data_IF_461051711590
#
_entry.id   IF_461051711590
#
_cell.length_a   1.000
_cell.length_b   1.000
_cell.length_c   1.000
_cell.angle_alpha   90.00
_cell.angle_beta   90.00
_cell.angle_gamma   90.00
#
_symmetry.space_group_name_H-M   'P 1'
#
loop_
_entity.id
_entity.type
_entity.pdbx_description
1 polymer ?
#
# COMPACT_ATOMS: atom_id res chain seq x y z
N UNK A 1 24.00 38.67 -5.56
CA UNK A 1 23.40 37.89 -6.37
C UNK A 1 24.09 36.47 -5.99
N UNK A 2 25.11 36.52 -5.22
CA UNK A 2 25.12 35.16 -4.67
C UNK A 2 24.10 34.40 -3.68
N UNK A 3 23.81 35.50 -2.64
CA UNK A 3 22.81 35.39 -1.75
C UNK A 3 20.96 34.82 -2.07
N UNK A 4 20.81 35.72 -3.86
CA UNK A 4 19.66 35.43 -4.02
C UNK A 4 19.44 33.89 -4.98
N UNK A 5 21.12 33.78 -5.46
CA UNK A 5 21.47 32.12 -6.32
C UNK A 5 21.08 31.44 -4.86
N UNK A 6 21.56 31.64 -4.13
CA UNK A 6 21.56 30.35 -2.61
C UNK A 6 19.99 30.28 -2.18
N UNK A 7 19.67 31.32 -2.16
CA UNK A 7 17.68 30.80 -1.61
C UNK A 7 16.97 30.34 -2.59
N UNK A 8 17.21 30.44 -4.41
CA UNK A 8 16.57 29.79 -5.21
C UNK A 8 16.89 29.03 -5.34
N UNK A 9 18.32 27.83 -4.89
CA UNK A 9 18.88 26.53 -4.99
C UNK A 9 18.13 26.48 -3.58
N UNK A 10 18.02 26.71 -2.64
CA UNK A 10 17.64 26.05 -1.23
C UNK A 10 16.26 25.57 -0.91
N UNK A 11 15.25 26.66 -2.00
CA UNK A 11 14.15 27.00 -2.01
C UNK A 11 13.51 25.58 -3.08
N UNK A 12 14.32 25.58 -4.43
CA UNK A 12 14.33 24.67 -5.12
C UNK A 12 14.38 22.59 -4.75
N UNK A 13 15.39 22.83 -3.77
CA UNK A 13 15.60 21.43 -3.00
C UNK A 13 14.34 21.09 -1.99
N UNK A 14 13.79 22.17 -1.65
CA UNK A 14 12.48 21.78 -0.75
C UNK A 14 11.20 21.27 -1.42
N UNK A 15 11.36 21.80 -2.63
CA UNK A 15 9.89 21.12 -3.57
C UNK A 15 9.95 20.17 -3.74
N UNK A 16 11.59 19.78 -4.51
CA UNK A 16 11.69 18.28 -5.15
C UNK A 16 11.71 17.53 -4.21
N UNK A 17 12.16 17.48 -2.59
CA UNK A 17 12.08 16.73 -1.73
C UNK A 17 10.74 16.56 -1.13
N UNK A 18 9.85 17.10 -1.06
CA UNK A 18 8.67 16.91 -0.99
C UNK A 18 7.92 15.92 -2.07
N UNK A 19 8.21 14.97 -2.01
CA UNK A 19 7.38 13.94 -2.47
C UNK A 19 5.95 13.53 -2.02
N UNK A 20 4.90 13.51 -3.32
CA UNK A 20 3.81 13.20 -2.74
C UNK A 20 3.53 11.38 -1.89
N UNK A 21 3.71 11.70 -0.34
CA UNK A 21 3.31 10.64 -0.24
C UNK A 21 1.87 10.41 -0.05
N UNK A 22 1.59 8.95 -0.01
CA UNK A 22 0.42 8.58 -0.52
C UNK A 22 0.18 7.48 0.81
N UNK A 23 -0.75 6.35 0.94
CA UNK A 23 -1.24 5.62 1.86
C UNK A 23 -0.62 4.45 1.62
N UNK A 24 0.19 4.30 0.32
CA UNK A 24 1.25 3.27 -0.37
C UNK A 24 2.49 3.92 -0.11
N UNK A 25 2.95 5.08 0.33
CA UNK A 25 3.97 5.24 0.36
C UNK A 25 4.16 6.59 -0.67
N UNK A 26 5.93 6.72 -0.68
CA UNK A 26 6.91 7.14 -2.01
C UNK A 26 6.47 6.18 -3.12
N UNK A 27 5.36 5.78 -3.67
CA UNK A 27 5.16 5.01 -4.94
C UNK A 27 3.67 5.67 -5.78
N UNK A 28 4.23 6.26 -7.28
CA UNK A 28 3.19 5.71 -8.56
C UNK A 28 2.17 4.92 -8.62
N UNK A 29 2.52 3.72 -8.02
CA UNK A 29 1.41 2.62 -8.29
C UNK A 29 0.30 2.33 -7.52
N UNK A 30 -0.91 2.78 -8.01
CA UNK A 30 -2.20 2.85 -6.65
C UNK A 30 -2.52 1.00 -5.94
N UNK A 31 -2.25 0.21 -7.11
CA UNK A 31 -2.50 -1.50 -6.99
C UNK A 31 -1.35 -1.80 -6.88
N UNK A 32 -1.13 -3.08 -6.50
CA UNK A 32 -0.04 -4.13 -6.34
C UNK A 32 0.19 -5.09 -8.02
N UNK A 33 1.23 -4.99 -8.03
CA UNK A 33 1.26 -5.74 -9.24
C UNK A 33 0.82 -7.60 -8.67
N UNK A 34 -0.50 -8.04 -9.13
CA UNK A 34 -0.90 -9.03 -9.34
C UNK A 34 -0.35 -9.94 -10.89
N UNK A 35 0.17 -11.27 -10.15
CA UNK A 35 0.34 -12.42 -11.26
C UNK A 35 -0.75 -13.05 -11.22
N UNK A 36 -1.53 -12.86 -12.87
CA UNK A 36 -3.01 -13.84 -13.40
C UNK A 36 -2.25 -14.87 -13.90
N UNK A 37 -2.33 -16.07 -13.49
CA UNK A 37 -2.09 -17.55 -14.59
C UNK A 37 -3.20 -18.39 -14.00
N UNK A 38 -3.50 -19.34 -15.54
CA UNK A 38 -3.75 -20.89 -15.24
C UNK A 38 -2.83 -21.68 -14.80
N UNK A 39 -3.21 -22.86 -14.39
CA UNK A 39 -2.54 -23.92 -13.94
C UNK A 39 -2.44 -25.27 -15.28
N UNK A 40 -1.69 -26.14 -14.61
CA UNK A 40 -1.60 -27.14 -15.91
C UNK A 40 -3.10 -27.76 -15.63
N UNK A 41 -3.80 -27.22 -15.02
CA UNK A 41 -5.27 -28.23 -14.57
C UNK A 41 -6.29 -27.27 -14.89
N UNK A 42 -6.25 -25.98 -15.65
CA UNK A 42 -6.95 -24.70 -15.92
C UNK A 42 -7.56 -24.01 -15.14
N UNK A 43 -7.04 -23.86 -14.03
CA UNK A 43 -7.57 -22.98 -12.57
C UNK A 43 -7.09 -22.13 -13.10
N UNK A 44 -8.14 -20.79 -12.50
CA UNK A 44 -6.78 -19.38 -12.32
C UNK A 44 -6.87 -19.01 -11.18
N UNK A 45 -5.54 -19.11 -11.21
CA UNK A 45 -4.74 -18.26 -9.61
C UNK A 45 -4.33 -16.57 -9.92
N UNK A 46 -4.67 -15.86 -8.68
CA UNK A 46 -4.39 -14.72 -8.56
C UNK A 46 -3.34 -14.22 -7.82
N UNK A 47 -2.06 -14.32 -7.69
CA UNK A 47 -0.84 -14.18 -7.11
C UNK A 47 -0.56 -12.29 -7.01
N UNK A 48 -1.20 -11.40 -5.74
CA UNK A 48 -0.46 -10.46 -5.36
C UNK A 48 0.57 -10.47 -4.33
N UNK A 49 1.42 -9.54 -4.93
CA UNK A 49 2.30 -9.23 -4.49
C UNK A 49 2.25 -8.66 -2.85
N UNK A 50 3.11 -9.24 -1.86
CA UNK A 50 3.18 -9.12 -0.32
C UNK A 50 3.47 -7.61 0.29
N UNK A 51 3.93 -6.70 -0.82
CA UNK A 51 4.21 -5.26 -0.65
C UNK A 51 2.90 -4.53 -0.29
N UNK A 52 1.88 -4.26 -0.51
CA UNK A 52 1.41 -3.76 0.37
C UNK A 52 1.06 -3.90 1.86
N UNK A 53 1.21 -2.31 2.46
CA UNK A 53 1.13 -1.74 3.39
C UNK A 53 0.83 -2.39 4.69
N UNK A 54 -0.78 -3.23 4.42
CA UNK A 54 -1.80 -4.00 5.05
C UNK A 54 -2.24 -5.30 4.38
N UNK A 55 -1.55 -6.53 4.39
CA UNK A 55 -2.13 -7.46 3.38
C UNK A 55 -3.57 -7.89 3.81
N UNK A 56 -4.31 -9.01 3.27
CA UNK A 56 -5.62 -8.96 3.57
C UNK A 56 -5.50 -10.59 4.87
N UNK A 57 -4.27 -11.13 5.01
CA UNK A 57 -4.35 -11.60 5.71
C UNK A 57 -3.94 -10.77 7.26
N UNK A 58 -3.20 -9.61 7.29
CA UNK A 58 -3.24 -8.80 8.12
C UNK A 58 -4.53 -8.37 8.99
N UNK A 59 -5.54 -7.86 7.65
CA UNK A 59 -6.65 -7.61 7.69
C UNK A 59 -7.57 -8.94 8.61
N UNK A 60 -7.33 -10.13 8.01
CA UNK A 60 -7.91 -11.13 8.73
C UNK A 60 -7.87 -11.69 10.13
N UNK A 61 -6.56 -11.43 10.37
CA UNK A 61 -6.30 -11.79 11.75
C UNK A 61 -6.44 -11.11 12.59
N UNK A 62 -6.58 -8.96 11.95
CA UNK A 62 -7.06 -7.97 13.18
C UNK A 62 -8.65 -8.44 13.55
N UNK A 63 -9.43 -8.33 12.15
CA UNK A 63 -10.62 -8.62 12.35
C UNK A 63 -10.99 -9.73 13.15
N UNK A 64 -10.50 -10.78 13.52
CA UNK A 64 -10.77 -11.84 13.80
C UNK A 64 -10.32 -12.01 15.74
N UNK A 65 -9.33 -10.80 16.37
CA UNK A 65 -8.75 -10.49 17.41
C UNK A 65 -10.33 -9.49 17.87
N UNK A 66 -11.01 -8.98 16.95
CA UNK A 66 -12.02 -7.87 16.92
C UNK A 66 -13.29 -8.06 17.10
N UNK A 67 -13.76 -9.86 17.20
CA UNK A 67 -14.83 -10.04 17.22
C UNK A 67 -15.33 -10.49 18.13
N UNK A 68 -15.95 -10.26 19.15
CA UNK A 68 -16.56 -10.87 20.49
C UNK A 68 -17.38 -11.47 19.66
N UNK A 69 -16.94 -13.27 20.45
CA UNK A 69 -17.57 -14.59 20.48
C UNK A 69 -19.53 -14.23 19.83
N UNK A 70 -20.16 -14.60 18.96
CA UNK A 70 -21.68 -14.30 18.66
C UNK A 70 -21.93 -14.69 19.76
N UNK A 71 -22.83 -14.02 21.12
CA UNK A 71 -23.86 -14.36 22.68
C UNK A 71 -25.08 -15.15 22.09
N UNK A 72 -24.88 -14.95 21.21
CA UNK A 72 -26.20 -16.01 20.88
C UNK A 72 -26.72 -16.82 19.40
N UNK A 73 -26.22 -17.79 19.47
CA UNK A 73 -27.40 -18.57 18.75
C UNK A 73 -28.50 -18.31 18.42
N UNK A 74 -28.14 -17.44 16.77
CA UNK A 74 -29.33 -17.75 16.36
C UNK A 74 -29.84 -18.87 15.66
N UNK A 75 -31.30 -19.13 16.49
CA UNK A 75 -31.73 -20.45 15.70
C UNK A 75 -32.47 -20.80 14.30
#
# INVERSE_FOLDING_TARGET
MKITLLAVTLFGTIFFLSGCVNKHGISAKYYSDCKEYYDLQGYYHKECGEDDIITYKEMKEAIKKKKPEPTSNVW
#
